data_IF_337325400778
#
_entry.id   IF_337325400778
#
_cell.length_a   1.000
_cell.length_b   1.000
_cell.length_c   1.000
_cell.angle_alpha   90.00
_cell.angle_beta   90.00
_cell.angle_gamma   90.00
#
_symmetry.space_group_name_H-M   'P 1'
#
loop_
_entity.id
_entity.type
_entity.pdbx_description
1 polymer ?
#
# COMPACT_ATOMS: atom_id res chain seq x y z
N UNK A 1 27.40 -61.42 -18.24
CA UNK A 1 27.00 -60.05 -19.36
C UNK A 1 25.52 -59.80 -18.65
N UNK A 2 25.55 -58.50 -18.30
CA UNK A 2 24.47 -57.62 -18.61
C UNK A 2 25.17 -56.47 -17.66
N UNK A 3 25.46 -55.34 -18.23
CA UNK A 3 25.68 -53.89 -17.79
C UNK A 3 24.89 -53.17 -19.01
N UNK A 4 23.68 -53.19 -19.26
CA UNK A 4 23.03 -52.18 -19.85
C UNK A 4 21.62 -51.94 -19.22
N UNK A 5 21.64 -50.71 -18.45
CA UNK A 5 20.52 -50.19 -18.13
C UNK A 5 20.05 -49.28 -17.03
N UNK A 6 21.08 -48.22 -16.93
CA UNK A 6 21.10 -47.12 -16.07
C UNK A 6 21.81 -45.43 -16.96
N UNK A 7 21.85 -45.21 -18.27
CA UNK A 7 21.64 -44.42 -18.86
C UNK A 7 20.47 -43.62 -19.76
N UNK A 8 19.49 -44.23 -19.27
CA UNK A 8 17.67 -43.48 -19.62
C UNK A 8 17.42 -42.14 -18.95
N UNK A 9 17.71 -42.53 -17.65
CA UNK A 9 17.35 -41.44 -16.72
C UNK A 9 17.76 -40.38 -16.52
N UNK A 10 19.27 -39.99 -16.33
CA UNK A 10 19.74 -38.73 -16.51
C UNK A 10 19.53 -37.81 -17.54
N UNK A 11 19.21 -38.55 -18.71
CA UNK A 11 18.89 -37.08 -19.58
C UNK A 11 17.84 -36.57 -19.94
N UNK A 12 16.61 -37.73 -19.31
CA UNK A 12 15.15 -37.25 -19.27
C UNK A 12 15.07 -36.15 -18.02
N UNK A 13 15.73 -36.32 -17.16
CA UNK A 13 15.95 -35.06 -15.95
C UNK A 13 16.54 -33.96 -16.23
N UNK A 14 17.66 -33.74 -17.48
CA UNK A 14 18.33 -32.58 -17.90
C UNK A 14 17.27 -31.62 -18.95
N UNK A 15 16.12 -32.80 -19.56
CA UNK A 15 15.49 -32.14 -20.97
C UNK A 15 14.02 -31.20 -19.64
N UNK A 16 14.18 -32.03 -19.26
CA UNK A 16 12.71 -31.53 -18.28
C UNK A 16 12.97 -30.35 -17.58
N UNK A 17 14.53 -30.61 -16.95
CA UNK A 17 14.96 -28.98 -16.21
C UNK A 17 15.14 -28.10 -17.03
N UNK A 18 15.69 -28.43 -18.12
CA UNK A 18 15.59 -27.00 -19.36
C UNK A 18 14.32 -26.48 -19.91
N UNK A 19 13.36 -27.68 -19.86
CA UNK A 19 12.02 -27.17 -20.86
C UNK A 19 11.52 -26.29 -19.21
N UNK A 20 11.30 -26.90 -17.81
CA UNK A 20 11.32 -25.63 -16.56
C UNK A 20 12.12 -24.22 -16.89
N UNK A 21 13.26 -24.70 -16.70
CA UNK A 21 14.12 -23.22 -17.20
C UNK A 21 13.60 -22.26 -18.54
N UNK A 22 12.95 -22.65 -19.38
CA UNK A 22 12.77 -21.97 -20.33
C UNK A 22 11.46 -21.71 -20.51
N UNK A 23 10.43 -22.55 -19.22
CA UNK A 23 9.13 -21.30 -18.90
C UNK A 23 9.07 -20.57 -17.98
N UNK A 24 10.65 -20.04 -17.50
CA UNK A 24 10.67 -19.44 -16.24
C UNK A 24 11.72 -18.08 -16.96
N UNK A 25 12.39 -18.33 -17.80
CA UNK A 25 13.44 -17.49 -18.46
C UNK A 25 12.69 -16.20 -18.57
N UNK A 26 11.35 -16.07 -19.54
CA UNK A 26 10.88 -14.58 -19.37
C UNK A 26 10.57 -13.75 -18.23
N UNK A 27 10.34 -14.72 -17.46
CA UNK A 27 9.75 -13.79 -16.26
C UNK A 27 11.07 -13.27 -15.45
N UNK A 28 12.50 -14.29 -15.47
CA UNK A 28 13.21 -13.54 -14.87
C UNK A 28 14.29 -12.76 -16.10
N UNK A 29 14.23 -12.70 -17.16
CA UNK A 29 14.57 -11.88 -18.26
C UNK A 29 13.60 -10.50 -17.81
N UNK A 30 13.12 -10.05 -17.80
CA UNK A 30 12.06 -9.44 -17.33
C UNK A 30 12.50 -8.43 -16.07
N UNK A 31 12.56 -9.25 -14.84
CA UNK A 31 12.65 -9.08 -13.87
C UNK A 31 14.57 -8.34 -13.75
N UNK A 32 15.16 -8.88 -15.05
CA UNK A 32 16.67 -8.47 -14.89
C UNK A 32 16.60 -7.37 -15.47
N UNK A 33 16.25 -6.96 -16.59
CA UNK A 33 15.85 -6.07 -17.53
C UNK A 33 14.88 -4.52 -16.99
N UNK A 34 14.23 -5.11 -16.27
CA UNK A 34 13.12 -3.60 -15.61
C UNK A 34 13.39 -3.51 -14.29
N UNK A 35 13.63 -4.50 -13.30
CA UNK A 35 14.66 -3.88 -11.92
C UNK A 35 15.84 -4.23 -11.84
N UNK A 36 16.83 -4.55 -12.15
CA UNK A 36 17.99 -5.04 -12.04
C UNK A 36 18.47 -4.33 -13.03
N UNK A 37 18.73 -3.55 -13.95
CA UNK A 37 19.12 -2.92 -14.94
C UNK A 37 18.90 -1.59 -13.86
N UNK A 38 17.78 -1.10 -14.10
CA UNK A 38 17.64 0.51 -13.25
C UNK A 38 18.42 0.80 -11.78
N UNK A 39 18.95 -0.22 -10.94
CA UNK A 39 19.29 -0.32 -10.12
C UNK A 39 20.81 0.47 -10.07
N UNK A 40 21.28 0.43 -11.33
CA UNK A 40 22.34 1.07 -11.70
C UNK A 40 21.93 2.34 -11.72
N UNK A 41 21.09 3.44 -12.02
CA UNK A 41 20.55 4.76 -11.94
C UNK A 41 20.69 5.18 -10.18
N UNK A 42 21.25 4.28 -9.19
CA UNK A 42 21.21 4.66 -8.13
C UNK A 42 22.68 5.34 -8.21
N UNK A 43 23.26 4.99 -8.82
CA UNK A 43 24.71 5.89 -9.06
C UNK A 43 24.64 7.07 -9.15
N UNK A 44 23.36 8.17 -9.42
CA UNK A 44 22.89 9.26 -9.70
C UNK A 44 22.89 9.79 -8.70
N UNK A 45 22.56 9.73 -7.66
CA UNK A 45 22.30 9.64 -6.33
C UNK A 45 23.46 10.59 -5.53
N UNK A 46 24.87 10.61 -6.19
CA UNK A 46 25.83 10.84 -5.63
C UNK A 46 27.07 11.13 -6.82
N UNK A 47 25.97 11.58 -7.62
CA UNK A 47 26.70 12.53 -8.78
C UNK A 47 25.81 13.86 -9.01
N UNK A 48 26.60 14.86 -9.38
CA UNK A 48 25.71 16.05 -10.13
C UNK A 48 25.20 16.03 -11.49
N UNK A 49 24.66 15.11 -11.70
CA UNK A 49 23.80 14.38 -13.28
C UNK A 49 23.31 14.89 -13.80
N UNK A 50 23.78 15.13 -15.11
CA UNK A 50 22.90 15.68 -16.52
C UNK A 50 22.77 15.10 -17.88
N UNK A 51 21.90 15.19 -18.03
CA UNK A 51 21.19 14.21 -18.81
C UNK A 51 21.93 13.80 -20.53
N UNK A 52 22.63 15.37 -20.82
CA UNK A 52 23.24 15.37 -21.83
C UNK A 52 24.99 14.24 -22.35
N UNK A 53 25.14 14.48 -20.75
CA UNK A 53 26.42 13.86 -20.50
C UNK A 53 26.55 11.76 -19.71
N UNK A 54 25.43 11.58 -19.28
CA UNK A 54 24.87 10.56 -18.78
C UNK A 54 25.44 10.43 -17.44
N UNK A 55 25.33 9.15 -16.93
CA UNK A 55 25.92 8.89 -15.51
C UNK A 55 27.69 8.66 -15.64
N UNK A 56 28.46 7.68 -16.86
CA UNK A 56 29.82 8.05 -16.83
C UNK A 56 30.02 9.37 -16.60
N UNK A 57 29.63 10.57 -17.81
CA UNK A 57 30.44 11.93 -17.65
C UNK A 57 29.71 13.09 -16.67
N UNK A 58 29.18 12.39 -15.52
CA UNK A 58 28.38 13.35 -14.78
C UNK A 58 29.35 13.24 -13.50
N UNK A 59 30.09 14.50 -13.06
CA UNK A 59 30.68 14.49 -11.86
C UNK A 59 30.39 14.15 -10.47
N UNK A 60 30.99 13.14 -10.03
CA UNK A 60 30.65 12.47 -8.48
C UNK A 60 31.06 13.82 -7.37
N UNK A 61 30.01 13.90 -6.49
CA UNK A 61 30.25 14.76 -5.57
C UNK A 61 29.33 13.47 -4.32
N UNK A 62 29.59 12.46 -4.12
CA UNK A 62 29.74 11.90 -2.56
C UNK A 62 28.11 12.16 -1.82
N UNK A 63 27.89 12.75 -1.02
CA UNK A 63 26.97 12.87 -0.02
C UNK A 63 26.25 13.88 -0.30
N UNK A 64 26.33 14.81 -1.53
CA UNK A 64 26.04 16.43 -1.46
C UNK A 64 24.48 16.28 -1.14
N UNK A 65 23.84 15.76 -1.61
CA UNK A 65 22.72 15.55 -2.28
C UNK A 65 21.64 15.04 -0.78
N UNK A 66 22.19 14.00 -0.61
CA UNK A 66 22.01 13.64 0.92
C UNK A 66 22.09 14.56 2.37
N UNK A 67 23.11 15.76 2.45
CA UNK A 67 23.16 16.39 3.17
C UNK A 67 22.00 17.40 2.56
N UNK A 68 21.89 17.95 1.60
CA UNK A 68 21.03 19.07 1.17
C UNK A 68 19.30 18.91 1.11
N UNK A 69 18.87 17.79 1.30
CA UNK A 69 17.82 17.38 2.05
C UNK A 69 17.66 17.41 3.13
N UNK A 70 18.65 17.02 3.90
CA UNK A 70 18.51 17.08 5.56
C UNK A 70 18.64 18.55 6.07
N UNK A 71 19.04 19.45 5.03
CA UNK A 71 18.55 21.20 5.34
C UNK A 71 17.93 21.72 5.05
N UNK A 72 16.88 21.19 3.51
CA UNK A 72 15.74 21.63 3.24
C UNK A 72 15.02 21.76 4.14
N UNK A 73 14.26 22.92 4.77
CA UNK A 73 12.96 22.51 5.57
C UNK A 73 12.00 21.97 5.05
N UNK A 74 11.46 22.46 3.09
CA UNK A 74 10.66 22.06 2.85
C UNK A 74 10.57 20.63 2.93
N UNK A 75 11.55 19.64 3.10
CA UNK A 75 11.63 18.30 3.34
C UNK A 75 11.38 17.64 4.60
N UNK A 76 11.53 18.29 5.78
CA UNK A 76 10.84 17.99 6.73
C UNK A 76 9.44 18.27 6.96
N UNK A 77 8.76 19.34 6.37
CA UNK A 77 7.31 19.70 6.27
C UNK A 77 6.31 18.70 5.05
N UNK A 78 7.28 18.34 4.08
CA UNK A 78 6.44 16.97 3.58
C UNK A 78 7.17 15.73 4.10
N UNK A 79 7.99 15.52 4.63
CA UNK A 79 7.83 14.15 5.59
C UNK A 79 7.10 14.01 6.96
N UNK A 80 6.77 15.08 7.21
CA UNK A 80 5.84 15.38 8.32
C UNK A 80 4.90 15.08 8.16
N UNK A 81 3.97 15.85 6.56
CA UNK A 81 2.61 15.13 5.96
C UNK A 81 2.64 13.61 5.56
N UNK A 82 3.72 13.04 4.96
CA UNK A 82 3.73 11.63 4.74
C UNK A 82 3.24 11.09 5.70
N UNK A 83 3.77 11.30 7.24
CA UNK A 83 4.32 10.47 8.56
C UNK A 83 2.42 10.85 8.67
N UNK A 84 2.38 11.82 9.40
CA UNK A 84 0.38 12.04 9.41
C UNK A 84 -0.19 11.46 8.63
N UNK A 85 -0.40 11.30 7.02
CA UNK A 85 -0.83 10.68 6.48
C UNK A 85 -0.96 8.94 6.49
N UNK A 86 0.05 8.84 6.56
CA UNK A 86 0.36 7.12 6.74
C UNK A 86 -0.11 6.68 8.24
N UNK A 87 0.11 7.31 9.53
CA UNK A 87 -0.05 7.03 10.35
C UNK A 87 -1.57 6.80 10.48
N UNK A 88 -2.49 7.77 10.07
CA UNK A 88 -3.64 7.77 9.62
C UNK A 88 -4.21 6.22 8.27
N UNK A 89 -3.65 6.48 7.51
CA UNK A 89 -4.02 5.25 6.86
C UNK A 89 -3.46 3.58 8.06
N UNK A 90 -2.39 3.61 9.03
CA UNK A 90 -2.30 2.43 9.60
C UNK A 90 -3.33 2.24 10.84
N UNK A 91 -3.73 3.89 10.97
CA UNK A 91 -4.76 3.14 12.21
C UNK A 91 -6.04 2.95 11.40
N UNK A 92 -6.93 3.65 10.65
CA UNK A 92 -7.78 3.52 10.28
C UNK A 92 -7.99 2.87 9.04
N UNK A 93 -7.03 3.28 7.79
CA UNK A 93 -6.81 2.33 6.56
C UNK A 93 -6.77 1.11 7.08
N UNK A 94 -5.69 0.38 7.69
CA UNK A 94 -5.27 -0.94 7.73
C UNK A 94 -6.65 -1.58 8.77
N UNK A 95 -6.92 -1.04 9.57
CA UNK A 95 -7.92 -1.96 10.58
C UNK A 95 -8.89 -2.12 9.53
N UNK A 96 -9.81 -1.03 9.26
CA UNK A 96 -11.28 -1.44 8.74
C UNK A 96 -11.56 -2.36 7.82
N UNK A 97 -10.50 -3.06 7.17
CA UNK A 97 -10.78 -4.03 5.97
C UNK A 97 -10.87 -5.38 7.36
N UNK A 98 -10.62 -5.53 7.90
CA UNK A 98 -10.49 -6.45 8.81
C UNK A 98 -11.13 -6.00 9.80
N UNK A 99 -12.09 -4.69 10.27
CA UNK A 99 -13.36 -4.83 10.97
C UNK A 99 -14.58 -4.96 10.42
N UNK A 100 -14.40 -4.37 8.57
CA UNK A 100 -15.33 -5.19 7.62
C UNK A 100 -15.34 -6.61 7.43
N UNK A 101 -14.17 -7.33 7.11
CA UNK A 101 -14.39 -8.91 7.35
C UNK A 101 -15.03 -9.40 8.28
N UNK A 102 -14.46 -9.12 9.73
CA UNK A 102 -15.23 -9.95 10.75
C UNK A 102 -16.68 -9.11 11.23
N UNK A 103 -17.40 -8.01 10.72
CA UNK A 103 -18.60 -7.66 10.74
C UNK A 103 -19.48 -7.99 9.70
N UNK A 104 -19.09 -9.05 8.42
CA UNK A 104 -19.73 -9.15 7.34
C UNK A 104 -19.44 -10.51 7.51
N UNK A 105 -18.70 -10.88 8.33
CA UNK A 105 -18.57 -12.58 8.77
C UNK A 105 -19.99 -13.37 9.56
N UNK A 106 -20.02 -12.06 10.55
CA UNK A 106 -21.32 -12.20 11.43
C UNK A 106 -22.84 -12.13 10.56
N UNK A 107 -22.85 -11.72 9.41
CA UNK A 107 -24.37 -11.79 8.49
C UNK A 107 -24.66 -13.09 8.18
N UNK A 108 -25.71 -13.61 8.53
CA UNK A 108 -27.01 -14.75 8.94
C UNK A 108 -27.29 -14.95 6.86
N UNK A 109 -27.54 -13.82 6.53
CA UNK A 109 -27.96 -14.11 4.99
C UNK A 109 -27.03 -13.73 4.02
N UNK A 110 -26.95 -15.07 3.45
CA UNK A 110 -26.52 -15.28 2.83
C UNK A 110 -26.18 -14.29 1.57
N UNK A 111 -27.46 -14.24 0.49
CA UNK A 111 -27.55 -13.05 -0.46
C UNK A 111 -27.34 -11.54 -0.18
N UNK A 112 -27.53 -11.43 1.62
CA UNK A 112 -27.23 -9.97 1.73
C UNK A 112 -25.60 -10.06 1.92
N UNK A 113 -24.91 -11.02 2.44
CA UNK A 113 -23.45 -11.14 2.70
C UNK A 113 -22.92 -10.69 1.30
N UNK A 114 -23.33 -11.82 0.35
CA UNK A 114 -22.53 -11.41 -1.03
C UNK A 114 -23.15 -10.19 -1.98
N UNK A 115 -24.21 -9.41 -1.29
CA UNK A 115 -24.15 -7.74 -1.85
C UNK A 115 -23.57 -7.04 -1.53
N UNK A 116 -23.22 -7.50 -0.39
CA UNK A 116 -22.43 -6.22 0.49
C UNK A 116 -21.08 -6.83 0.20
N UNK A 117 -20.50 -7.80 0.19
CA UNK A 117 -19.16 -7.85 -0.32
C UNK A 117 -19.47 -7.70 -1.87
N UNK A 118 -20.19 -7.45 -2.84
CA UNK A 118 -19.66 -7.26 -4.12
C UNK A 118 -20.02 -5.37 -4.38
N UNK A 119 -20.87 -5.11 -3.61
CA UNK A 119 -20.93 -3.64 -3.93
C UNK A 119 -19.10 -3.23 -3.37
N UNK A 120 -19.09 -3.75 -2.13
CA UNK A 120 -17.63 -3.08 -1.46
C UNK A 120 -16.46 -3.64 -2.28
N UNK A 121 -16.28 -4.37 -3.12
CA UNK A 121 -15.42 -4.75 -4.03
C UNK A 121 -15.35 -3.68 -5.03
N UNK A 122 -16.52 -3.46 -5.60
CA UNK A 122 -16.91 -2.64 -6.84
C UNK A 122 -15.69 -1.14 -6.68
N UNK A 123 -15.94 -0.41 -6.31
CA UNK A 123 -15.08 0.83 -5.86
C UNK A 123 -13.64 0.95 -6.00
N UNK A 124 -12.60 -0.44 -5.77
CA UNK A 124 -11.56 -0.95 -5.84
C UNK A 124 -11.28 -0.64 -7.66
N UNK A 125 -11.78 -1.21 -8.17
CA UNK A 125 -11.77 -0.81 -9.87
C UNK A 125 -11.57 0.56 -10.59
N UNK A 126 -11.95 1.77 -9.84
CA UNK A 126 -12.05 2.68 -10.60
C UNK A 126 -10.30 3.21 -10.64
N UNK A 127 -10.00 3.90 -11.45
CA UNK A 127 -8.55 4.66 -10.95
C UNK A 127 -9.14 6.01 -10.31
N UNK A 128 -7.68 6.29 -9.21
CA UNK A 128 -8.10 7.40 -8.35
C UNK A 128 -8.16 8.75 -9.31
N UNK A 129 -7.75 9.13 -10.54
CA UNK A 129 -8.30 10.39 -11.42
C UNK A 129 -9.87 9.91 -11.52
N UNK A 130 -10.07 8.93 -11.69
CA UNK A 130 -11.71 8.65 -11.92
C UNK A 130 -12.71 9.03 -10.58
N UNK A 131 -11.95 8.31 -9.64
CA UNK A 131 -12.26 9.05 -8.26
C UNK A 131 -12.49 10.52 -7.65
N UNK A 132 -11.11 11.23 -7.92
CA UNK A 132 -11.16 12.43 -7.37
C UNK A 132 -12.15 13.05 -8.39
N UNK A 133 -12.13 12.96 -9.98
CA UNK A 133 -13.29 13.66 -10.77
C UNK A 133 -14.72 13.70 -9.83
N UNK A 134 -15.13 12.59 -9.77
CA UNK A 134 -16.19 12.21 -9.10
C UNK A 134 -16.30 12.71 -7.74
N UNK A 135 -15.33 12.95 -7.14
CA UNK A 135 -15.01 13.66 -5.47
C UNK A 135 -15.50 14.91 -5.76
N UNK A 136 -14.44 15.80 -6.95
CA UNK A 136 -14.79 17.14 -7.14
C UNK A 136 -16.43 17.41 -7.57
N UNK A 137 -16.83 16.66 -8.12
CA UNK A 137 -18.64 16.78 -8.24
C UNK A 137 -19.20 16.88 -6.68
N UNK A 138 -19.16 15.46 -6.12
CA UNK A 138 -19.78 15.23 -5.07
C UNK A 138 -19.53 15.91 -3.78
N UNK A 139 -18.64 16.42 -3.60
CA UNK A 139 -17.95 17.77 -2.35
C UNK A 139 -17.38 18.61 -2.75
N UNK A 140 -17.86 19.45 -3.91
CA UNK A 140 -17.85 20.98 -3.78
C UNK A 140 -18.58 21.62 -2.68
N UNK A 141 -18.33 22.91 -2.43
CA UNK A 141 -19.04 23.63 -2.08
C UNK A 141 -19.88 24.91 -2.49
N UNK A 142 -20.04 24.49 -4.19
CA UNK A 142 -20.54 25.31 -5.36
C UNK A 142 -21.85 24.90 -5.58
N UNK A 143 -22.59 25.05 -6.24
CA UNK A 143 -23.93 24.70 -6.48
C UNK A 143 -23.79 23.33 -7.47
N UNK A 144 -24.46 22.61 -6.35
CA UNK A 144 -24.66 21.29 -7.11
C UNK A 144 -23.90 20.35 -6.18
N UNK A 145 -23.29 20.24 -5.60
CA UNK A 145 -22.78 19.51 -4.42
C UNK A 145 -23.52 18.96 -3.81
N UNK A 146 -23.73 17.30 -4.29
CA UNK A 146 -24.69 16.69 -3.28
C UNK A 146 -24.34 16.61 -2.07
N UNK A 147 -23.44 16.37 -1.72
CA UNK A 147 -22.58 16.33 0.05
C UNK A 147 -23.46 17.73 0.28
N UNK A 148 -22.84 18.51 0.34
CA UNK A 148 -23.59 20.14 0.45
C UNK A 148 -24.86 20.39 0.90
N UNK A 149 -25.56 19.68 -0.38
CA UNK A 149 -26.93 20.16 -0.51
C UNK A 149 -27.51 19.08 0.31
N UNK A 150 -27.26 18.19 0.71
CA UNK A 150 -28.02 16.61 1.47
C UNK A 150 -27.62 17.40 2.96
N UNK A 151 -26.20 18.18 3.24
CA UNK A 151 -26.04 18.44 4.63
C UNK A 151 -26.95 19.65 4.90
N UNK A 152 -27.35 20.72 3.88
CA UNK A 152 -28.54 21.38 4.46
C UNK A 152 -29.48 21.03 4.35
N UNK A 153 -30.00 20.27 3.74
CA UNK A 153 -31.35 19.74 3.55
C UNK A 153 -31.86 19.65 4.64
N UNK A 154 -30.76 18.63 5.50
CA UNK A 154 -31.21 17.44 6.60
C UNK A 154 -30.50 18.14 8.00
N UNK A 155 -29.55 18.96 7.87
CA UNK A 155 -29.35 19.90 9.17
C UNK A 155 -29.11 21.32 9.02
N UNK A 156 -29.31 22.36 7.97
CA UNK A 156 -29.38 23.21 7.73
C UNK A 156 -27.83 24.35 8.17
N UNK A 157 -26.59 23.08 7.44
CA UNK A 157 -25.47 23.56 7.88
C UNK A 157 -25.44 23.92 6.58
N UNK A 158 -24.60 25.13 6.50
CA UNK A 158 -23.92 26.15 5.19
C UNK A 158 -22.83 25.14 4.53
N UNK A 159 -22.20 25.35 3.21
CA UNK A 159 -21.43 25.03 2.38
C UNK A 159 -20.22 24.56 2.74
N UNK A 160 -19.45 23.54 3.30
CA UNK A 160 -18.75 23.18 4.02
C UNK A 160 -17.63 22.52 2.15
N UNK A 161 -16.15 23.29 2.40
CA UNK A 161 -15.06 23.44 1.29
C UNK A 161 -14.60 22.66 1.55
N UNK A 162 -14.59 21.12 2.17
CA UNK A 162 -14.14 19.51 1.48
C UNK A 162 -13.08 19.56 1.13
N UNK A 163 -12.19 19.92 -0.26
CA UNK A 163 -11.41 19.90 -0.55
C UNK A 163 -10.26 20.88 -0.94
N UNK A 164 -10.68 22.08 -0.30
CA UNK A 164 -9.89 23.19 0.09
C UNK A 164 -9.49 24.04 1.72
N UNK A 165 -10.05 22.90 2.37
CA UNK A 165 -10.09 22.89 3.83
C UNK A 165 -8.74 22.25 4.28
N UNK A 166 -7.59 22.60 4.59
CA UNK A 166 -6.70 21.87 5.27
C UNK A 166 -6.61 21.11 5.96
N UNK A 167 -7.79 21.57 6.82
CA UNK A 167 -7.91 20.42 8.18
C UNK A 167 -8.78 19.06 7.79
N UNK A 168 -9.45 19.19 6.87
CA UNK A 168 -10.36 18.33 6.22
C UNK A 168 -9.79 17.42 5.05
N UNK A 169 -8.80 17.64 4.61
CA UNK A 169 -7.83 17.13 3.52
C UNK A 169 -7.58 15.84 3.82
N UNK A 170 -6.61 15.41 5.13
CA UNK A 170 -6.32 14.44 5.73
C UNK A 170 -7.22 13.17 5.51
N UNK A 171 -8.01 13.59 6.80
CA UNK A 171 -9.66 12.88 7.18
C UNK A 171 -9.79 12.63 5.90
N UNK A 172 -10.45 13.60 5.02
CA UNK A 172 -10.77 13.60 3.67
C UNK A 172 -10.62 12.00 3.03
N UNK A 173 -8.92 12.39 2.37
CA UNK A 173 -8.40 11.15 1.93
C UNK A 173 -8.59 9.81 2.00
N UNK A 174 -8.01 9.89 3.44
CA UNK A 174 -8.12 8.33 4.56
C UNK A 174 -8.97 7.60 3.85
N UNK A 175 -10.64 8.76 4.39
CA UNK A 175 -11.88 8.05 4.05
C UNK A 175 -12.40 7.63 2.72
N UNK A 176 -12.24 8.01 1.72
CA UNK A 176 -11.65 7.77 0.68
C UNK A 176 -11.06 6.76 0.06
N UNK A 177 -10.42 6.51 0.79
CA UNK A 177 -8.65 5.48 0.57
C UNK A 177 -9.93 4.19 1.10
N UNK A 178 -9.92 4.20 2.00
CA UNK A 178 -11.16 3.38 3.25
C UNK A 178 -12.03 2.67 2.18
N UNK A 179 -13.11 3.54 1.37
CA UNK A 179 -14.51 3.54 0.73
C UNK A 179 -13.70 2.71 -0.53
N UNK A 180 -12.76 3.30 -0.75
CA UNK A 180 -12.12 2.73 -1.97
C UNK A 180 -11.83 0.97 -2.02
N UNK A 181 -10.73 1.06 -1.25
CA UNK A 181 -10.34 -0.07 -0.75
C UNK A 181 -10.45 -1.16 0.20
N UNK A 182 -11.56 -0.53 1.21
CA UNK A 182 -11.56 -1.62 1.89
C UNK A 182 -12.51 -3.02 1.54
N UNK A 183 -13.03 -3.42 0.88
CA UNK A 183 -13.47 -4.75 0.32
C UNK A 183 -12.65 -5.18 -0.41
N UNK A 184 -11.58 -5.10 -1.23
CA UNK A 184 -11.13 -5.67 -1.87
C UNK A 184 -10.08 -5.77 -0.87
N UNK A 185 -9.21 -5.47 0.20
CA UNK A 185 -8.27 -5.40 1.04
C UNK A 185 -9.11 -6.46 1.81
N UNK A 186 -10.31 -6.72 2.29
CA UNK A 186 -10.66 -7.24 3.48
C UNK A 186 -10.90 -9.26 2.38
N UNK A 187 -10.98 -9.37 1.31
CA UNK A 187 -10.63 -10.78 0.50
C UNK A 187 -9.83 -11.21 1.33
N UNK A 188 -8.59 -11.42 1.70
CA UNK A 188 -7.28 -12.18 2.38
C UNK A 188 -7.90 -12.52 3.70
N UNK A 189 -9.02 -11.59 4.22
CA UNK A 189 -9.38 -11.98 5.45
C UNK A 189 -10.65 -12.96 5.28
N UNK A 190 -11.60 -12.45 4.41
CA UNK A 190 -11.92 -13.66 4.48
C UNK A 190 -12.05 -14.90 3.87
N UNK A 191 -10.95 -15.34 2.74
CA UNK A 191 -10.31 -16.15 2.50
C UNK A 191 -9.88 -16.85 4.36
N UNK A 192 -9.32 -16.19 4.33
CA UNK A 192 -8.38 -17.17 6.38
C UNK A 192 -9.48 -17.46 7.39
N UNK A 193 -10.73 -16.37 7.40
CA UNK A 193 -12.22 -16.48 8.02
C UNK A 193 -12.49 -18.22 7.60
N UNK A 194 -12.84 -18.36 6.11
CA UNK A 194 -13.23 -19.48 6.07
C UNK A 194 -12.58 -20.59 6.32
N UNK A 195 -10.75 -20.18 6.27
CA UNK A 195 -10.17 -21.57 6.53
C UNK A 195 -9.95 -21.88 7.84
N UNK A 196 -10.83 -21.25 8.78
CA UNK A 196 -10.39 -21.88 10.23
C UNK A 196 -11.41 -22.56 10.26
N UNK A 197 -10.75 -24.02 10.68
CA UNK A 197 -11.55 -25.22 11.43
C UNK A 197 -12.94 -24.88 11.93
N UNK A 198 -13.88 -25.49 11.85
CA UNK A 198 -15.29 -25.57 12.12
C UNK A 198 -15.41 -26.18 13.31
N UNK A 199 -14.79 -27.31 13.58
CA UNK A 199 -14.57 -27.58 15.01
C UNK A 199 -14.76 -26.69 16.11
N UNK A 200 -13.36 -25.62 15.69
CA UNK A 200 -13.29 -24.90 16.99
C UNK A 200 -14.53 -23.75 17.40
N UNK A 201 -15.41 -23.71 16.36
CA UNK A 201 -16.56 -22.96 16.47
C UNK A 201 -17.70 -23.37 17.30
N UNK A 202 -17.82 -24.73 16.83
CA UNK A 202 -18.76 -26.12 17.80
C UNK A 202 -17.96 -26.03 18.99
N UNK A 203 -16.85 -26.24 18.90
CA UNK A 203 -16.58 -26.46 20.59
C UNK A 203 -17.03 -25.59 21.82
N UNK A 204 -16.89 -24.45 21.02
CA UNK A 204 -16.58 -22.73 21.83
C UNK A 204 -18.40 -23.13 21.78
N UNK A 205 -19.12 -23.16 20.91
CA UNK A 205 -20.66 -23.69 21.02
C UNK A 205 -21.41 -24.28 22.04
N UNK A 206 -20.41 -25.00 22.18
CA UNK A 206 -20.71 -26.68 23.64
C UNK A 206 -20.17 -25.82 24.59
N UNK A 207 -19.27 -25.33 24.77
CA UNK A 207 -19.19 -24.40 26.22
C UNK A 207 -19.76 -22.67 26.43
N UNK A 208 -20.72 -23.17 25.60
CA UNK A 208 -21.61 -21.65 25.67
C UNK A 208 -20.93 -20.31 25.40
N UNK A 209 -20.10 -20.23 24.55
CA UNK A 209 -19.84 -19.06 23.99
C UNK A 209 -20.53 -18.15 23.03
N UNK A 210 -21.18 -17.21 23.57
CA UNK A 210 -21.97 -16.29 22.42
C UNK A 210 -20.98 -16.31 21.12
N UNK A 211 -21.57 -15.02 20.18
CA UNK A 211 -21.00 -14.76 18.89
C UNK A 211 -19.94 -13.78 19.25
N UNK A 212 -20.00 -12.93 19.96
CA UNK A 212 -18.71 -12.08 20.30
C UNK A 212 -17.31 -12.64 20.86
N UNK A 213 -18.02 -13.53 22.12
CA UNK A 213 -17.09 -14.79 22.51
C UNK A 213 -16.64 -15.38 21.41
N UNK A 214 -17.10 -16.05 20.59
CA UNK A 214 -16.34 -16.46 19.47
C UNK A 214 -15.68 -15.57 18.69
N UNK A 215 -15.83 -14.32 18.16
CA UNK A 215 -15.19 -13.73 17.58
C UNK A 215 -13.84 -13.27 18.08
N UNK A 216 -13.54 -12.62 19.67
CA UNK A 216 -12.76 -12.75 20.28
C UNK A 216 -12.02 -13.77 20.37
N UNK A 217 -12.44 -14.95 20.61
CA UNK A 217 -11.49 -16.08 21.67
C UNK A 217 -11.37 -17.26 19.87
N UNK A 218 -11.94 -17.27 19.01
CA UNK A 218 -12.00 -18.21 17.32
C UNK A 218 -11.10 -16.91 16.40
N UNK A 219 -12.49 -16.26 16.25
CA UNK A 219 -11.94 -15.96 15.13
C UNK A 219 -10.87 -14.47 14.54
N UNK A 220 -10.71 -13.87 15.75
CA UNK A 220 -9.76 -12.72 15.78
C UNK A 220 -7.90 -13.42 15.74
N UNK A 221 -8.24 -14.22 17.09
CA UNK A 221 -6.28 -15.46 16.79
C UNK A 221 -6.37 -15.70 16.11
N UNK A 222 -7.68 -16.63 14.90
CA UNK A 222 -7.19 -17.08 13.66
C UNK A 222 -6.80 -16.09 12.73
N UNK A 223 -7.03 -15.19 12.75
CA UNK A 223 -6.48 -14.17 12.02
C UNK A 223 -4.99 -13.50 11.85
N UNK A 224 -4.63 -13.22 13.41
CA UNK A 224 -3.21 -13.09 13.50
C UNK A 224 -2.65 -13.12 12.81
N UNK A 225 -1.98 -14.62 12.46
CA UNK A 225 -0.85 -14.79 11.19
C UNK A 225 -1.34 -14.11 9.94
N UNK A 226 -2.00 -13.69 9.44
CA UNK A 226 -2.14 -12.92 8.14
C UNK A 226 -2.43 -11.28 8.48
N UNK A 227 -2.91 -10.81 9.86
CA UNK A 227 -2.66 -9.75 9.89
C UNK A 227 -1.58 -9.23 9.90
N UNK A 228 -0.42 -9.82 11.27
CA UNK A 228 0.68 -9.47 11.35
C UNK A 228 1.55 -9.55 9.81
N UNK A 229 1.37 -10.96 8.85
CA UNK A 229 1.61 -10.71 8.02
C UNK A 229 1.86 -9.42 6.87
N UNK A 230 0.18 -8.58 6.53
CA UNK A 230 -0.12 -7.59 5.76
C UNK A 230 0.07 -6.43 6.50
N UNK A 231 0.88 -6.20 7.82
CA UNK A 231 1.53 -5.09 8.81
C UNK A 231 2.31 -5.01 8.27
N UNK A 232 2.99 -5.93 8.63
CA UNK A 232 4.78 -5.75 7.80
C UNK A 232 5.42 -5.50 6.74
N UNK A 233 4.15 -6.32 5.96
CA UNK A 233 4.54 -5.79 4.30
C UNK A 233 3.99 -4.12 4.18
N UNK A 234 2.78 -3.53 4.69
CA UNK A 234 2.24 -2.43 4.99
C UNK A 234 3.31 -1.37 5.35
N UNK A 235 4.20 -1.70 6.31
CA UNK A 235 5.31 -1.08 7.18
C UNK A 235 6.21 -0.92 6.18
N UNK A 236 6.81 -1.63 5.48
CA UNK A 236 8.06 -1.97 4.83
C UNK A 236 7.52 -0.35 3.16
N UNK A 237 6.54 0.12 3.20
CA UNK A 237 6.09 0.94 1.81
C UNK A 237 5.62 2.19 2.61
N UNK A 238 5.59 2.60 3.54
CA UNK A 238 5.39 3.86 4.33
C UNK A 238 5.76 5.17 4.07
N UNK A 239 6.79 4.80 3.45
CA UNK A 239 7.60 6.05 2.89
C UNK A 239 7.11 6.04 1.50
N UNK A 240 6.63 5.20 0.71
CA UNK A 240 6.27 4.96 -0.81
C UNK A 240 5.15 4.90 -1.48
N UNK A 241 3.87 4.73 -0.45
CA UNK A 241 2.70 5.02 -1.40
C UNK A 241 1.91 6.06 -0.55
N UNK A 242 1.26 6.62 -1.93
CA UNK A 242 -0.21 7.77 -1.36
C UNK A 242 -0.08 8.56 -2.92
N UNK A 243 0.91 8.03 -3.72
CA UNK A 243 1.25 9.14 -5.02
C UNK A 243 -0.03 9.44 -5.71
N UNK A 244 -1.03 8.71 -6.07
CA UNK A 244 -1.85 8.47 -7.26
C UNK A 244 -2.89 9.40 -6.36
N UNK A 245 -3.31 9.35 -4.94
CA UNK A 245 -4.75 9.56 -4.19
C UNK A 245 -4.69 10.54 -4.05
N UNK A 246 -3.50 11.36 -3.29
CA UNK A 246 -2.99 12.80 -3.43
C UNK A 246 -2.85 13.38 -4.36
N UNK A 247 -1.74 12.67 -5.20
CA UNK A 247 -1.55 13.84 -6.46
C UNK A 247 -2.90 13.89 -7.74
N UNK A 248 -4.03 13.13 -7.49
CA UNK A 248 -5.16 13.61 -8.03
C UNK A 248 -6.16 14.44 -7.24
N UNK A 249 -6.07 14.23 -5.66
CA UNK A 249 -7.00 15.41 -4.96
C UNK A 249 -6.19 16.23 -4.89
N UNK A 250 -5.27 17.02 -4.70
CA UNK A 250 -4.52 18.06 -4.20
C UNK A 250 -4.47 19.21 -5.14
N UNK A 251 -4.77 20.50 -4.65
CA UNK A 251 -5.24 21.53 -5.16
C UNK A 251 -4.22 22.63 -4.51
N UNK A 252 -4.17 24.14 -4.82
CA UNK A 252 -2.94 24.93 -4.35
C UNK A 252 -3.31 25.06 -3.01
N UNK A 253 -4.80 25.20 -2.48
CA UNK A 253 -4.88 25.61 -1.13
C UNK A 253 -5.12 24.92 -0.17
N UNK A 254 -4.54 22.90 -0.29
CA UNK A 254 -4.05 22.18 0.50
C UNK A 254 -2.82 22.06 0.40
N UNK A 255 -1.71 22.46 -0.61
CA UNK A 255 -0.84 22.01 -1.23
C UNK A 255 0.56 22.38 0.30
N UNK A 256 -0.08 22.54 1.41
CA UNK A 256 0.80 22.70 2.28
C UNK A 256 0.00 21.17 3.38
N UNK A 257 -0.54 20.77 3.40
CA UNK A 257 -1.31 19.50 4.40
C UNK A 257 -0.90 18.72 3.23
N UNK A 258 -0.95 18.51 2.25
CA UNK A 258 -1.40 17.08 1.02
C UNK A 258 0.41 17.22 0.51
N UNK A 259 1.13 18.32 0.18
CA UNK A 259 2.35 17.36 -0.29
C UNK A 259 3.06 16.71 0.59
N UNK A 260 2.82 15.43 -0.04
CA UNK A 260 4.20 14.08 0.44
C UNK A 260 5.38 13.89 0.12
N UNK A 261 6.36 12.68 -0.07
CA UNK A 261 7.65 12.32 -0.48
C UNK A 261 7.17 12.16 -1.35
N UNK A 262 6.27 11.43 -2.24
CA UNK A 262 6.01 10.94 -3.52
C UNK A 262 5.56 12.18 -4.53
N UNK A 263 4.91 13.24 -3.93
CA UNK A 263 4.62 14.33 -4.48
C UNK A 263 5.87 15.19 -5.18
N UNK A 264 6.53 15.42 -3.90
CA UNK A 264 7.54 16.19 -3.92
C UNK A 264 8.71 15.66 -5.05
N UNK A 265 8.84 14.33 -4.70
CA UNK A 265 9.80 13.55 -5.78
C UNK A 265 9.59 13.92 -7.10
N UNK A 266 8.28 14.08 -7.27
CA UNK A 266 7.59 13.93 -8.61
C UNK A 266 7.78 15.54 -9.39
N UNK A 267 7.27 16.04 -8.56
CA UNK A 267 7.53 17.33 -9.22
C UNK A 267 8.99 18.30 -8.95
N UNK A 268 10.08 17.65 -8.02
CA UNK A 268 11.07 18.12 -8.05
C UNK A 268 12.15 17.51 -9.53
N UNK A 269 11.60 16.32 -9.22
CA UNK A 269 12.30 14.98 -10.20
C UNK A 269 11.65 15.45 -11.77
N UNK A 270 10.59 15.39 -12.10
CA UNK A 270 10.21 15.34 -13.24
C UNK A 270 9.74 16.47 -14.03
N UNK A 271 9.41 17.42 -13.10
CA UNK A 271 8.93 18.63 -13.49
C UNK A 271 10.09 19.52 -13.68
N UNK A 272 10.94 19.52 -12.58
CA UNK A 272 12.04 20.13 -12.36
C UNK A 272 13.35 19.96 -12.98
N UNK A 273 13.76 18.91 -13.18
CA UNK A 273 14.62 17.62 -13.76
C UNK A 273 15.85 17.50 -12.79
N UNK A 274 15.49 17.77 -11.43
CA UNK A 274 16.56 17.34 -10.33
C UNK A 274 16.50 15.96 -10.44
N UNK A 275 17.22 15.32 -11.01
CA UNK A 275 17.64 13.76 -10.86
C UNK A 275 18.37 12.94 -10.28
N UNK A 276 19.06 13.86 -9.57
CA UNK A 276 20.45 13.39 -8.84
C UNK A 276 19.86 13.47 -7.33
N UNK A 277 19.12 14.63 -6.83
CA UNK A 277 18.59 14.89 -5.42
C UNK A 277 17.15 13.95 -5.32
N UNK A 278 16.36 13.62 -6.53
CA UNK A 278 15.35 12.72 -6.46
C UNK A 278 15.19 11.15 -5.82
N UNK A 279 16.73 11.28 -6.78
CA UNK A 279 17.30 9.40 -6.85
C UNK A 279 17.80 9.43 -5.24
N UNK A 280 18.61 10.61 -4.64
CA UNK A 280 18.78 10.45 -2.99
C UNK A 280 18.00 10.36 -2.28
N UNK A 281 16.65 11.23 -2.33
CA UNK A 281 15.60 10.69 -1.78
C UNK A 281 14.95 9.34 -1.72
N UNK A 282 14.86 8.88 -2.60
CA UNK A 282 14.28 7.19 -3.30
C UNK A 282 15.29 6.71 -2.53
N UNK A 283 16.12 6.64 -2.44
CA UNK A 283 17.67 5.86 -1.69
C UNK A 283 17.36 5.36 -0.30
N UNK A 284 17.61 7.05 0.00
CA UNK A 284 16.64 7.29 1.66
C UNK A 284 15.97 6.54 2.16
N UNK A 285 14.16 6.44 0.90
CA UNK A 285 13.58 5.67 1.68
C UNK A 285 13.62 4.54 1.65
N UNK A 286 14.19 3.86 0.28
CA UNK A 286 14.83 2.43 0.35
C UNK A 286 15.14 1.89 1.55
N UNK A 287 16.37 2.59 2.12
CA UNK A 287 16.92 1.83 3.24
C UNK A 287 16.06 2.32 4.50
N UNK A 288 15.17 3.02 4.29
CA UNK A 288 14.23 3.63 6.21
C UNK A 288 13.15 2.29 6.04
N UNK A 289 12.49 2.31 4.58
CA UNK A 289 11.76 0.98 4.70
C UNK A 289 12.24 -0.33 4.63
N UNK A 290 13.20 -0.84 4.29
CA UNK A 290 14.05 -1.90 3.89
C UNK A 290 14.62 -2.28 5.75
N UNK A 291 15.31 -1.17 6.59
CA UNK A 291 15.77 -1.78 7.87
C UNK A 291 14.21 -1.66 8.53
N UNK A 292 13.10 -0.66 8.43
CA UNK A 292 11.80 -0.82 9.28
C UNK A 292 11.53 -2.39 9.03
N UNK A 293 11.06 -3.01 7.97
CA UNK A 293 10.68 -4.11 7.60
C UNK A 293 11.64 -5.49 8.00
N UNK A 294 13.12 -5.05 8.29
CA UNK A 294 13.85 -6.10 8.90
C UNK A 294 13.86 -5.87 10.61
N UNK A 295 13.50 -4.83 10.86
CA UNK A 295 13.27 -4.90 12.22
C UNK A 295 11.88 -5.20 12.76
N UNK A 296 11.03 -4.71 11.65
CA UNK A 296 9.65 -5.05 12.27
C UNK A 296 9.16 -6.66 12.09
N UNK A 297 9.91 -7.58 10.91
CA UNK A 297 9.73 -8.64 11.15
C UNK A 297 10.58 -9.51 12.15
N UNK A 298 11.84 -8.99 12.65
CA UNK A 298 12.74 -9.15 13.72
C UNK A 298 11.31 -9.38 15.00
N UNK A 299 10.83 -8.49 15.31
CA UNK A 299 10.16 -7.95 16.53
C UNK A 299 8.54 -8.66 16.31
N UNK A 300 8.57 -9.09 15.28
CA UNK A 300 7.42 -10.05 15.00
C UNK A 300 7.53 -11.69 15.19
N UNK A 301 8.60 -11.54 14.77
CA UNK A 301 9.38 -13.59 15.26
C UNK A 301 9.19 -13.58 16.68
N UNK A 302 9.91 -12.50 17.41
CA UNK A 302 10.23 -12.40 18.52
C UNK A 302 8.89 -12.66 19.33
N UNK A 303 7.60 -11.60 19.35
CA UNK A 303 6.64 -11.44 20.26
C UNK A 303 5.59 -11.92 19.61
N UNK A 304 5.12 -12.27 17.99
CA UNK A 304 4.34 -13.05 17.84
C UNK A 304 4.49 -14.54 17.44
N UNK A 305 6.33 -15.10 17.11
CA UNK A 305 6.55 -16.31 16.66
C UNK A 305 6.23 -16.58 15.29
N UNK A 306 5.83 -15.33 14.21
CA UNK A 306 5.08 -15.20 13.04
C UNK A 306 6.68 -14.35 12.15
N UNK A 307 6.89 -14.82 10.92
CA UNK A 307 7.36 -13.58 10.51
C UNK A 307 7.64 -14.33 8.84
N UNK A 308 7.56 -12.95 7.97
CA UNK A 308 7.92 -12.89 6.45
C UNK A 308 8.99 -14.25 5.68
N UNK A 309 10.15 -14.73 6.56
CA UNK A 309 11.24 -15.28 6.64
C UNK A 309 11.91 -15.72 8.10
#
# INVERSE_FOLDING_TARGET
MEMAGKRGTRKRYTKRQFGLYMMIAPMVVLLFLFSYIPMYGIVIAFQDYFPFTGVSGSKWVGFKHFAYFLTDDTFYYVLKNTLIINFYDIVFGFTAPIVFAILANELMHQPFKRIIQSISYLPNFFSWVVVAGLMQLVLTSDKGGLVNDALHWLFGIGPISFLTDSKLFVPLVVVLDIWKSVGFSAILYFATITNIPSELYEAASIDGASRIRKMYHVTLPGLIPIIVLLFLLKLSTIFTIGFDRIFNLQNPMVYNVSEVISTYVYHVGLQQAQFSLTTAIGLAQSVIGFTLLILSNWLSKRFVGLGLY
#
